data_IF_072406916880
#
_entry.id   IF_072406916880
#
_cell.length_a   1.000
_cell.length_b   1.000
_cell.length_c   1.000
_cell.angle_alpha   90.00
_cell.angle_beta   90.00
_cell.angle_gamma   90.00
#
_symmetry.space_group_name_H-M   'P 1'
#
loop_
_entity.id
_entity.type
_entity.pdbx_description
1 polymer ?
#
# COMPACT_ATOMS: atom_id res chain seq x y z
N UNK A 1 68.94 -1.51 -18.16
CA UNK A 1 68.67 -1.82 -16.41
C UNK A 1 67.61 -0.71 -16.10
N UNK A 2 67.33 0.42 -16.58
CA UNK A 2 66.43 1.35 -15.90
C UNK A 2 64.68 0.91 -16.32
N UNK A 3 65.06 0.61 -17.69
CA UNK A 3 63.40 0.05 -18.34
C UNK A 3 62.88 -1.34 -17.83
N UNK A 4 63.75 -1.67 -17.87
CA UNK A 4 63.46 -3.29 -16.93
C UNK A 4 62.44 -3.19 -15.29
N UNK A 5 63.50 -1.73 -14.71
CA UNK A 5 63.06 -1.56 -13.51
C UNK A 5 61.57 -1.18 -13.61
N UNK A 6 61.22 0.37 -14.45
CA UNK A 6 60.09 0.82 -14.71
C UNK A 6 58.43 -0.77 -15.63
N UNK A 7 58.98 -1.43 -15.85
CA UNK A 7 58.19 -2.51 -16.06
C UNK A 7 58.04 -3.27 -15.43
N UNK A 8 58.60 -3.45 -14.27
CA UNK A 8 58.40 -4.53 -13.13
C UNK A 8 57.76 -3.56 -12.00
N UNK A 9 58.03 -1.94 -12.07
CA UNK A 9 56.96 -1.52 -11.34
C UNK A 9 55.35 -0.92 -11.66
N UNK A 10 55.03 -1.17 -12.97
CA UNK A 10 54.07 -1.05 -13.31
C UNK A 10 52.90 -2.38 -13.22
N UNK A 11 53.78 -3.81 -13.52
CA UNK A 11 53.11 -5.28 -12.92
C UNK A 11 53.37 -5.25 -11.78
N UNK A 12 53.86 -4.87 -10.97
CA UNK A 12 53.20 -4.52 -9.81
C UNK A 12 52.07 -3.91 -9.00
N UNK A 13 52.06 -2.47 -9.19
CA UNK A 13 51.47 -1.66 -9.41
C UNK A 13 50.00 -1.93 -10.54
N UNK A 14 49.80 -2.46 -11.16
CA UNK A 14 48.62 -3.57 -11.83
C UNK A 14 48.30 -4.63 -10.93
N UNK A 15 49.50 -5.51 -10.34
CA UNK A 15 49.13 -6.59 -9.77
C UNK A 15 48.17 -6.21 -8.21
N UNK A 16 48.87 -5.15 -7.50
CA UNK A 16 47.88 -4.41 -6.44
C UNK A 16 46.96 -4.09 -6.89
N UNK A 17 46.58 -3.17 -8.03
CA UNK A 17 45.21 -2.87 -8.18
C UNK A 17 44.34 -4.01 -8.36
N UNK A 18 44.58 -5.02 -9.09
CA UNK A 18 43.65 -5.97 -9.26
C UNK A 18 43.54 -6.53 -7.87
N UNK A 19 44.55 -7.02 -6.83
CA UNK A 19 44.31 -7.76 -5.26
C UNK A 19 43.32 -6.72 -4.56
N UNK A 20 43.71 -5.32 -4.98
CA UNK A 20 42.87 -4.32 -4.20
C UNK A 20 40.99 -4.64 -4.46
N UNK A 21 41.06 -4.11 -5.78
CA UNK A 21 39.64 -4.24 -6.37
C UNK A 21 39.03 -6.02 -6.38
N UNK A 22 39.57 -7.24 -6.71
CA UNK A 22 39.07 -8.14 -5.75
C UNK A 22 38.97 -8.57 -4.38
N UNK A 23 39.62 -7.75 -3.80
CA UNK A 23 39.49 -7.82 -2.00
C UNK A 23 38.29 -6.68 -1.76
N UNK A 24 37.85 -5.59 -2.30
CA UNK A 24 36.92 -4.44 -2.46
C UNK A 24 35.77 -5.41 -2.91
N UNK A 25 35.47 -6.15 -4.13
CA UNK A 25 34.55 -7.21 -4.44
C UNK A 25 33.96 -8.26 -3.59
N UNK A 26 35.16 -9.25 -3.13
CA UNK A 26 34.97 -10.19 -2.11
C UNK A 26 34.46 -9.03 -0.58
N UNK A 27 34.73 -8.44 -0.25
CA UNK A 27 34.65 -7.93 1.11
C UNK A 27 33.02 -7.00 0.77
N UNK A 28 32.29 -6.88 -0.05
CA UNK A 28 31.09 -5.66 -0.33
C UNK A 28 29.88 -6.52 -0.19
N UNK A 29 29.23 -6.44 0.55
CA UNK A 29 27.94 -6.91 1.15
C UNK A 29 26.82 -7.36 -0.44
N UNK A 30 26.86 -8.95 -0.70
CA UNK A 30 26.17 -9.18 -0.97
C UNK A 30 24.02 -9.82 -1.00
N UNK A 31 24.43 -9.01 0.33
CA UNK A 31 22.62 -8.95 0.53
C UNK A 31 22.21 -7.83 0.88
N UNK A 32 20.88 -7.96 0.25
CA UNK A 32 20.05 -6.78 0.15
C UNK A 32 18.83 -7.34 0.20
N UNK A 33 18.00 -6.59 1.62
CA UNK A 33 16.69 -6.54 1.98
C UNK A 33 15.72 -6.94 1.23
N UNK A 34 14.87 -7.70 0.57
CA UNK A 34 13.62 -7.83 -0.30
C UNK A 34 12.39 -7.11 0.49
N UNK A 35 12.50 -5.85 0.50
CA UNK A 35 11.29 -4.57 0.72
C UNK A 35 10.27 -4.91 -0.63
N UNK A 36 8.70 -4.83 0.25
CA UNK A 36 7.71 -4.62 -0.32
C UNK A 36 7.51 -3.48 -1.12
N UNK A 37 6.85 -2.52 -1.83
CA UNK A 37 6.77 -1.18 -2.26
C UNK A 37 5.79 -1.02 -2.81
N UNK A 38 4.85 -0.13 -2.74
CA UNK A 38 3.61 0.26 -3.41
C UNK A 38 3.07 1.35 -3.27
N UNK A 39 2.92 2.35 -4.46
CA UNK A 39 2.84 3.60 -4.56
C UNK A 39 1.20 3.63 -5.03
N UNK A 40 0.86 4.76 -3.70
CA UNK A 40 -0.96 5.27 -4.39
C UNK A 40 -1.03 6.46 -5.28
N UNK A 41 -1.43 6.85 -6.38
CA UNK A 41 -1.57 7.97 -7.12
C UNK A 41 -2.84 8.48 -6.46
N UNK A 42 -2.55 10.09 -5.39
CA UNK A 42 -3.61 11.05 -5.05
C UNK A 42 -3.46 12.20 -6.20
N UNK A 43 -3.08 11.72 -7.76
CA UNK A 43 -3.54 13.47 -8.19
C UNK A 43 -4.86 13.83 -8.13
N UNK A 44 -5.17 15.21 -8.02
CA UNK A 44 -6.39 15.94 -7.80
C UNK A 44 -7.43 14.95 -6.40
N UNK A 45 -6.56 14.29 -5.69
CA UNK A 45 -6.88 14.13 -3.95
C UNK A 45 -6.57 14.89 -3.15
N UNK A 46 -7.28 15.80 -2.30
CA UNK A 46 -6.78 17.08 -0.91
C UNK A 46 -7.29 15.85 0.17
N UNK A 47 -6.13 16.39 1.28
CA UNK A 47 -6.81 15.56 2.55
C UNK A 47 -6.62 13.90 2.81
N UNK A 48 -5.73 13.55 1.90
CA UNK A 48 -5.20 12.37 1.68
C UNK A 48 -4.72 11.50 3.71
N UNK A 49 -5.20 10.24 3.66
CA UNK A 49 -4.57 9.49 4.77
C UNK A 49 -4.18 8.34 4.33
N UNK A 50 -2.88 7.83 4.70
CA UNK A 50 -2.50 6.71 3.88
C UNK A 50 -3.00 5.55 4.31
N UNK A 51 -3.39 5.49 5.46
CA UNK A 51 -3.83 4.43 6.22
C UNK A 51 -5.54 3.95 5.00
N UNK A 52 -6.17 4.43 4.85
CA UNK A 52 -7.33 4.02 3.98
C UNK A 52 -6.92 3.75 2.81
N UNK A 53 -5.70 4.18 1.77
CA UNK A 53 -5.62 3.70 0.97
C UNK A 53 -4.87 2.08 0.82
N UNK A 54 -4.28 2.12 1.88
CA UNK A 54 -3.74 0.35 2.48
C UNK A 54 -5.15 0.05 3.02
N UNK A 55 -6.06 0.24 4.09
CA UNK A 55 -7.38 -0.37 3.92
C UNK A 55 -7.89 -0.66 2.61
N UNK A 56 -8.31 0.42 1.96
CA UNK A 56 -8.58 0.03 0.18
C UNK A 56 -7.99 -1.07 -0.58
N UNK A 57 -6.86 -1.27 -0.40
CA UNK A 57 -5.16 -2.11 -0.86
C UNK A 57 -5.56 -3.40 -0.41
N UNK A 58 -5.61 -3.51 1.33
CA UNK A 58 -5.53 -4.58 1.43
C UNK A 58 -7.53 -5.64 1.43
N UNK A 59 -8.09 -4.72 1.12
CA UNK A 59 -9.65 -5.38 0.95
C UNK A 59 -9.55 -6.15 -0.35
N UNK A 60 -8.73 -6.06 -1.45
CA UNK A 60 -8.84 -6.41 -2.42
C UNK A 60 -8.04 -7.81 -2.15
N UNK A 61 -8.59 -9.39 -2.56
CA UNK A 61 -8.32 -10.25 -2.38
C UNK A 61 -6.98 -10.61 -3.25
N UNK A 62 -6.77 -10.12 -4.70
CA UNK A 62 -5.89 -10.22 -5.18
C UNK A 62 -4.11 -9.50 -4.47
N UNK A 63 -4.27 -8.20 -3.86
CA UNK A 63 -3.43 -7.34 -3.73
C UNK A 63 -3.06 -7.94 -1.91
N UNK A 64 -4.42 -8.75 -1.14
CA UNK A 64 -3.67 -9.62 -0.24
C UNK A 64 -2.83 -10.63 -0.52
N UNK A 65 -3.32 -11.37 -0.89
CA UNK A 65 -2.07 -12.40 -1.80
C UNK A 65 -0.78 -11.86 -2.17
N UNK A 66 -0.78 -11.48 -3.22
CA UNK A 66 0.51 -10.48 -3.10
C UNK A 66 1.60 -10.11 -2.01
N UNK A 67 0.52 -9.17 -1.11
CA UNK A 67 1.33 -9.58 0.01
C UNK A 67 1.73 -10.83 0.98
N UNK A 68 1.28 -11.90 0.50
CA UNK A 68 1.05 -12.90 1.45
C UNK A 68 2.80 -13.51 0.73
N UNK A 69 2.40 -13.83 -0.65
CA UNK A 69 3.42 -14.21 -1.31
C UNK A 69 4.45 -13.32 -1.36
N UNK A 70 4.78 -11.94 -1.17
CA UNK A 70 5.85 -11.19 -0.61
C UNK A 70 6.76 -11.80 0.71
N UNK A 71 5.91 -11.76 1.53
CA UNK A 71 6.15 -12.96 3.02
C UNK A 71 6.91 -13.95 2.67
N UNK A 72 6.58 -14.82 2.11
CA UNK A 72 7.21 -15.91 1.96
C UNK A 72 8.05 -15.74 1.10
N UNK A 73 8.62 -14.67 0.05
CA UNK A 73 9.68 -14.50 -0.50
C UNK A 73 10.85 -14.05 0.28
N UNK A 74 10.16 -13.81 1.30
CA UNK A 74 11.38 -12.56 2.64
C UNK A 74 11.62 -13.52 3.16
N UNK A 75 11.22 -14.86 3.85
CA UNK A 75 11.55 -16.07 3.92
C UNK A 75 11.97 -16.96 4.04
N UNK A 76 11.97 -16.99 2.30
CA UNK A 76 12.86 -17.89 1.54
C UNK A 76 14.04 -17.02 1.24
N UNK A 77 14.24 -16.00 1.15
CA UNK A 77 15.40 -15.34 0.73
C UNK A 77 16.20 -15.14 2.49
N UNK A 78 15.66 -14.95 3.36
CA UNK A 78 16.38 -15.76 4.60
C UNK A 78 16.88 -16.87 4.91
N UNK A 79 16.37 -17.48 4.85
CA UNK A 79 16.67 -19.11 4.81
C UNK A 79 17.90 -19.37 3.77
N UNK A 80 17.64 -19.09 2.48
CA UNK A 80 18.72 -18.90 1.47
C UNK A 80 20.23 -18.00 1.85
N UNK A 81 19.77 -17.19 2.40
CA UNK A 81 20.71 -16.02 3.24
C UNK A 81 21.78 -16.80 4.03
N UNK A 82 21.21 -17.79 5.41
CA UNK A 82 21.73 -18.36 6.03
C UNK A 82 22.32 -19.61 5.63
N UNK A 83 21.31 -20.25 4.52
CA UNK A 83 22.70 -21.15 4.13
C UNK A 83 23.62 -21.18 3.10
N UNK A 84 23.74 -20.06 2.28
CA UNK A 84 25.12 -19.46 2.18
C UNK A 84 25.68 -19.04 3.01
N UNK A 85 25.56 -17.96 3.86
CA UNK A 85 26.65 -17.66 5.41
C UNK A 85 27.33 -18.98 5.84
N UNK A 86 26.57 -20.30 5.82
CA UNK A 86 27.22 -21.45 6.91
C UNK A 86 27.88 -22.29 5.82
N UNK A 87 27.75 -21.92 4.23
CA UNK A 87 28.68 -22.56 3.19
C UNK A 87 29.52 -22.09 2.89
N UNK A 88 29.62 -20.53 3.05
CA UNK A 88 30.42 -19.76 3.04
C UNK A 88 31.95 -19.35 3.81
N UNK A 89 33.74 -19.24 3.53
CA UNK A 89 34.64 -19.29 3.61
C UNK A 89 34.59 -18.07 4.78
N UNK A 90 34.00 -16.85 5.21
CA UNK A 90 34.06 -15.44 5.59
C UNK A 90 32.46 -15.57 5.97
N UNK A 91 32.27 -16.78 6.83
CA UNK A 91 31.23 -16.82 7.69
C UNK A 91 30.86 -15.93 8.53
N UNK A 92 31.80 -15.22 9.51
CA UNK A 92 31.55 -14.11 10.99
C UNK A 92 31.20 -12.74 9.87
N UNK A 93 31.92 -12.38 9.11
CA UNK A 93 31.67 -11.47 8.37
C UNK A 93 30.57 -11.62 7.42
N UNK A 94 29.64 -12.30 6.83
CA UNK A 94 29.01 -12.29 5.91
C UNK A 94 27.88 -12.15 7.38
N UNK A 95 27.91 -13.42 8.17
CA UNK A 95 26.35 -13.04 9.52
C UNK A 95 26.47 -11.55 9.96
N UNK A 96 27.85 -10.79 9.72
CA UNK A 96 27.13 -9.73 10.70
C UNK A 96 27.17 -8.61 9.71
N UNK A 97 27.47 -8.53 8.21
CA UNK A 97 26.92 -8.00 6.81
C UNK A 97 25.09 -7.99 6.97
N UNK A 98 24.65 -9.69 6.91
CA UNK A 98 23.35 -10.11 6.86
C UNK A 98 22.83 -9.10 8.30
N UNK A 99 22.82 -9.04 9.78
CA UNK A 99 22.40 -8.88 10.46
C UNK A 99 22.52 -7.52 10.69
N UNK A 100 23.09 -6.30 10.09
CA UNK A 100 23.04 -5.07 9.75
C UNK A 100 22.22 -4.75 8.54
N UNK A 101 21.50 -5.77 7.97
CA UNK A 101 20.46 -5.32 6.36
C UNK A 101 19.64 -6.31 7.07
N UNK A 102 19.34 -6.37 8.24
CA UNK A 102 17.72 -7.05 8.59
C UNK A 102 17.02 -5.87 8.81
N UNK A 103 15.29 -5.78 8.06
CA UNK A 103 15.21 -5.15 8.49
C UNK A 103 13.54 -5.67 8.46
N UNK A 104 12.87 -6.44 8.67
CA UNK A 104 11.74 -7.03 9.55
C UNK A 104 10.68 -6.11 9.69
N UNK A 105 11.72 -5.43 10.53
CA UNK A 105 10.51 -4.21 11.38
C UNK A 105 9.44 -3.15 9.88
N UNK A 106 10.13 -2.63 8.83
CA UNK A 106 9.93 -1.92 8.30
C UNK A 106 9.71 -2.97 6.39
N UNK A 107 9.61 -4.17 6.41
CA UNK A 107 9.50 -5.04 5.05
C UNK A 107 8.83 -4.71 4.46
N UNK A 108 7.97 -3.52 4.62
CA UNK A 108 6.22 -3.20 3.27
C UNK A 108 5.76 -1.94 3.22
N UNK A 109 6.73 -0.82 2.39
CA UNK A 109 6.64 0.51 2.42
C UNK A 109 5.47 0.50 1.28
N UNK A 110 4.84 1.10 2.14
CA UNK A 110 3.76 2.39 1.19
C UNK A 110 3.92 3.62 0.83
N UNK A 111 4.04 4.72 -0.33
CA UNK A 111 3.73 5.59 -0.65
C UNK A 111 2.56 6.39 -1.05
N UNK A 112 2.79 7.28 -0.95
CA UNK A 112 1.67 8.50 -1.70
C UNK A 112 2.45 9.09 -2.45
N UNK A 113 1.95 9.01 -3.67
CA UNK A 113 3.10 10.06 -4.62
C UNK A 113 1.52 10.66 -5.02
N UNK A 114 2.16 11.93 -5.82
CA UNK A 114 1.56 13.17 -6.39
C UNK A 114 1.81 13.31 -7.62
N UNK A 115 1.25 13.40 -9.30
CA UNK A 115 1.63 13.76 -10.10
C UNK A 115 1.25 15.36 -10.00
N UNK A 116 3.12 15.84 -10.42
CA UNK A 116 3.10 17.49 -10.88
C UNK A 116 3.28 17.77 -11.76
N UNK A 117 3.13 18.64 -12.72
CA UNK A 117 3.37 19.30 -13.85
C UNK A 117 4.42 20.28 -12.95
N UNK A 118 5.99 20.17 -13.68
CA UNK A 118 6.71 20.87 -13.59
C UNK A 118 7.19 21.21 -15.18
N UNK A 119 8.44 22.66 -15.19
CA UNK A 119 8.21 23.40 -16.69
C UNK A 119 9.93 23.40 -16.50
N UNK A 120 10.50 22.71 -17.65
CA UNK A 120 11.82 23.52 -17.98
C UNK A 120 12.03 24.45 -19.11
N UNK A 121 12.74 25.17 -18.42
CA UNK A 121 13.06 26.74 -19.75
C UNK A 121 14.06 26.59 -20.39
N UNK A 122 14.96 26.53 -21.55
CA UNK A 122 15.73 26.55 -22.88
C UNK A 122 16.07 27.38 -23.78
N UNK A 123 16.62 28.18 -24.23
CA UNK A 123 16.43 28.95 -25.58
C UNK A 123 15.26 29.56 -25.33
N UNK A 124 14.74 30.52 -24.42
CA UNK A 124 13.27 30.67 -24.35
C UNK A 124 12.12 29.85 -24.24
N UNK A 125 12.13 28.77 -24.69
CA UNK A 125 10.79 27.58 -24.85
C UNK A 125 10.51 27.47 -23.57
N UNK A 126 9.68 26.75 -23.27
CA UNK A 126 9.09 26.55 -22.23
C UNK A 126 8.43 25.13 -22.53
N UNK A 127 9.06 24.10 -21.66
CA UNK A 127 8.59 22.62 -21.66
C UNK A 127 7.81 21.66 -20.59
N UNK A 128 6.84 21.10 -20.68
CA UNK A 128 6.00 20.62 -19.62
C UNK A 128 6.39 19.49 -19.30
N UNK A 129 6.67 18.82 -18.39
CA UNK A 129 6.93 17.27 -18.13
C UNK A 129 6.28 17.25 -16.48
N UNK A 130 5.85 15.86 -16.35
CA UNK A 130 5.51 15.18 -15.26
C UNK A 130 6.24 14.81 -14.53
N UNK A 131 5.99 15.11 -13.17
CA UNK A 131 7.22 14.57 -12.51
C UNK A 131 6.51 13.77 -11.05
N UNK A 132 6.64 12.72 -10.54
CA UNK A 132 5.71 12.59 -9.15
C UNK A 132 6.55 12.69 -8.05
N UNK A 133 5.55 12.84 -6.98
CA UNK A 133 6.73 13.37 -5.79
C UNK A 133 6.13 13.00 -5.07
N UNK A 134 6.72 11.98 -3.80
CA UNK A 134 6.24 11.61 -2.73
C UNK A 134 5.74 12.64 -1.97
N UNK A 135 4.77 12.60 -1.33
CA UNK A 135 3.48 13.18 0.00
C UNK A 135 3.81 12.50 1.31
N UNK A 136 4.07 10.82 1.12
CA UNK A 136 4.23 10.51 2.53
C UNK A 136 4.19 9.04 2.42
N UNK A 137 5.05 8.57 2.85
CA UNK A 137 5.83 7.13 3.22
C UNK A 137 4.94 6.63 4.65
N UNK A 138 4.68 5.31 4.34
CA UNK A 138 4.81 4.60 5.53
C UNK A 138 5.42 2.91 5.38
N UNK A 139 5.65 2.16 6.41
CA UNK A 139 6.64 1.49 6.48
C UNK A 139 6.44 0.77 7.40
N UNK A 140 5.78 -0.81 7.28
CA UNK A 140 5.02 -1.74 8.64
C UNK A 140 6.03 -3.10 8.36
N UNK A 141 5.70 -3.99 9.19
CA UNK A 141 6.19 -4.92 9.47
C UNK A 141 4.90 -6.17 8.84
N UNK A 142 5.00 -7.31 8.96
CA UNK A 142 3.93 -8.67 8.79
C UNK A 142 3.08 -8.66 9.78
N UNK A 143 3.31 -8.68 10.99
CA UNK A 143 2.52 -8.56 12.15
C UNK A 143 1.12 -7.55 11.88
N UNK A 144 1.37 -6.06 11.30
CA UNK A 144 0.79 -5.11 11.55
C UNK A 144 -0.02 -5.47 10.08
N UNK A 145 0.55 -5.70 9.40
CA UNK A 145 -0.23 -6.18 7.91
C UNK A 145 -1.32 -7.52 8.38
N UNK A 146 -1.24 -8.07 8.81
CA UNK A 146 -2.15 -9.30 9.10
C UNK A 146 -2.93 -9.16 9.90
N UNK A 147 -2.43 -8.29 11.35
CA UNK A 147 -3.59 -7.74 12.14
C UNK A 147 -4.29 -6.69 11.20
N UNK A 148 -3.93 -5.92 10.45
CA UNK A 148 -4.91 -5.02 9.81
C UNK A 148 -5.44 -5.82 9.14
N UNK A 149 -5.69 -6.73 7.53
CA UNK A 149 -6.54 -7.14 7.25
C UNK A 149 -7.21 -8.61 8.11
N UNK A 150 -7.27 -9.07 9.33
CA UNK A 150 -7.92 -9.65 10.39
C UNK A 150 -9.23 -8.78 10.87
N UNK A 151 -8.30 -7.14 10.93
CA UNK A 151 -9.79 -6.16 11.53
C UNK A 151 -10.44 -5.68 10.67
N UNK A 152 -9.76 -5.96 8.95
CA UNK A 152 -10.65 -5.41 7.98
C UNK A 152 -12.05 -6.75 7.54
N UNK A 153 -11.73 -7.96 7.74
CA UNK A 153 -12.28 -9.18 7.66
C UNK A 153 -13.14 -9.27 8.39
N UNK A 154 -13.19 -8.87 9.82
CA UNK A 154 -14.08 -8.08 10.98
C UNK A 154 -15.15 -7.15 10.23
N UNK A 155 -14.95 -6.66 9.83
CA UNK A 155 -16.22 -5.75 8.82
C UNK A 155 -16.31 -6.37 7.99
N UNK A 156 -16.19 -7.32 7.40
CA UNK A 156 -16.29 -7.64 6.07
C UNK A 156 -15.57 -6.99 4.70
N UNK A 157 -14.98 -6.58 5.05
CA UNK A 157 -14.03 -5.87 4.15
C UNK A 157 -14.70 -4.78 3.32
N UNK A 158 -15.98 -3.84 3.77
CA UNK A 158 -17.12 -3.13 3.47
C UNK A 158 -16.82 -1.33 3.59
N UNK A 159 -15.68 -1.18 4.23
CA UNK A 159 -14.69 0.23 4.33
C UNK A 159 -13.92 0.12 5.09
N UNK A 160 -13.31 1.32 5.11
CA UNK A 160 -11.82 1.77 5.65
C UNK A 160 -12.12 1.61 7.50
N UNK A 161 -11.25 1.10 8.14
CA UNK A 161 -11.51 0.91 9.45
C UNK A 161 -11.84 1.95 9.88
N UNK A 162 -11.39 3.33 9.58
CA UNK A 162 -11.54 4.73 10.34
C UNK A 162 -13.12 5.08 9.75
N UNK A 163 -13.68 4.70 8.62
CA UNK A 163 -14.84 5.07 8.44
C UNK A 163 -15.95 3.95 8.65
N UNK A 164 -15.33 2.66 9.46
CA UNK A 164 -16.72 1.86 10.09
C UNK A 164 -16.46 2.42 11.90
N UNK A 165 -15.40 2.49 12.15
CA UNK A 165 -15.87 3.36 13.69
C UNK A 165 -15.28 4.76 13.60
N UNK A 166 -15.84 5.66 12.20
CA UNK A 166 -16.01 6.85 12.45
C UNK A 166 -17.55 7.48 13.41
N UNK A 167 -17.03 8.39 14.39
CA UNK A 167 -18.42 8.56 15.38
C UNK A 167 -19.72 9.30 14.20
N UNK A 168 -19.39 9.70 13.27
CA UNK A 168 -20.09 10.53 12.49
C UNK A 168 -20.71 9.72 10.88
N UNK A 169 -21.41 9.17 11.76
CA UNK A 169 -21.62 7.82 10.62
C UNK A 169 -22.46 8.72 9.51
N UNK A 170 -22.97 9.32 9.36
CA UNK A 170 -23.85 10.23 8.55
C UNK A 170 -23.16 11.13 7.85
N UNK A 171 -22.09 11.40 8.17
CA UNK A 171 -21.04 12.37 7.11
C UNK A 171 -20.38 11.19 5.55
N UNK A 172 -20.51 10.02 6.03
CA UNK A 172 -20.42 9.03 5.57
C UNK A 172 -20.80 8.52 4.04
N UNK A 173 -22.29 9.28 4.52
CA UNK A 173 -23.29 9.01 3.37
C UNK A 173 -22.91 9.91 1.64
N UNK A 174 -21.77 9.32 1.39
CA UNK A 174 -21.55 10.30 0.21
C UNK A 174 -22.44 10.26 -1.16
N UNK A 175 -22.67 10.71 -2.32
CA UNK A 175 -23.32 11.03 -3.58
C UNK A 175 -22.95 9.43 -3.98
N UNK A 176 -21.46 9.25 -3.96
CA UNK A 176 -21.20 8.05 -4.73
C UNK A 176 -22.04 6.79 -3.82
N UNK A 177 -21.80 6.75 -2.74
CA UNK A 177 -22.11 5.48 -1.50
C UNK A 177 -23.99 5.45 -2.09
N UNK A 178 -24.52 6.38 -2.05
CA UNK A 178 -26.28 6.53 -2.34
C UNK A 178 -26.11 5.90 -3.27
N UNK A 179 -25.55 6.73 -4.44
CA UNK A 179 -25.60 6.12 -6.10
C UNK A 179 -25.34 4.57 -5.98
N UNK A 180 -24.19 3.91 -5.22
CA UNK A 180 -24.10 2.56 -5.82
C UNK A 180 -25.07 2.24 -4.75
N UNK A 181 -25.37 1.78 -3.90
CA UNK A 181 -26.63 1.73 -2.81
C UNK A 181 -28.07 1.55 -4.16
N UNK A 182 -28.64 2.62 -4.83
CA UNK A 182 -29.49 2.71 -5.30
C UNK A 182 -29.50 1.83 -6.27
N UNK A 183 -28.17 1.70 -7.70
CA UNK A 183 -27.91 0.72 -8.55
C UNK A 183 -27.61 -0.86 -7.91
N UNK A 184 -27.40 -0.93 -6.75
CA UNK A 184 -27.62 -2.44 -6.29
C UNK A 184 -28.69 -2.88 -5.88
N UNK A 185 -29.68 -1.96 -5.57
CA UNK A 185 -30.89 -2.35 -5.36
C UNK A 185 -31.91 -2.08 -6.29
N UNK A 186 -31.43 -1.69 -7.82
CA UNK A 186 -31.68 -1.36 -9.22
C UNK A 186 -33.29 -0.73 -8.90
N UNK A 187 -33.10 0.64 -8.30
CA UNK A 187 -33.52 2.01 -7.87
C UNK A 187 -34.91 1.78 -7.35
N UNK A 188 -34.93 -0.03 -6.57
CA UNK A 188 -36.60 -0.27 -6.17
C UNK A 188 -36.32 -0.27 -4.27
N UNK A 189 -37.76 -0.12 -3.61
CA UNK A 189 -38.31 0.02 -2.35
C UNK A 189 -37.43 -1.63 -2.01
N UNK A 190 -36.95 -1.85 -1.05
CA UNK A 190 -36.56 -2.95 -0.42
C UNK A 190 -37.61 -3.44 0.13
N UNK A 191 -38.73 -2.52 0.63
CA UNK A 191 -39.91 -3.54 1.93
C UNK A 191 -40.90 -3.73 0.62
N UNK A 192 -41.58 -2.57 -0.15
CA UNK A 192 -43.02 -1.75 -0.68
C UNK A 192 -42.40 -2.90 -2.38
N UNK A 193 -41.19 -3.00 -2.72
CA UNK A 193 -40.93 -3.43 -4.53
C UNK A 193 -41.33 -2.45 -5.28
N UNK A 194 -41.57 -0.80 -4.29
CA UNK A 194 -42.19 0.12 -5.67
C UNK A 194 -40.62 1.07 -6.22
N UNK A 195 -41.06 0.56 -7.88
CA UNK A 195 -39.77 0.73 -8.84
C UNK A 195 -39.48 2.54 -8.69
N UNK A 196 -38.69 3.14 -8.62
CA UNK A 196 -38.58 4.11 -8.77
C UNK A 196 -37.15 4.89 -10.02
N UNK A 197 -37.12 4.74 -10.68
CA UNK A 197 -35.65 5.09 -11.84
C UNK A 197 -35.35 6.57 -11.70
N UNK A 198 -36.21 7.31 -11.81
CA UNK A 198 -35.91 8.99 -11.79
C UNK A 198 -35.88 9.62 -10.50
N UNK A 199 -35.61 8.38 -9.27
CA UNK A 199 -34.77 8.61 -7.76
C UNK A 199 -36.62 9.91 -7.47
N UNK A 200 -37.60 9.81 -7.75
CA UNK A 200 -38.53 10.82 -6.95
C UNK A 200 -39.21 10.04 -5.94
N UNK A 201 -38.64 10.83 -4.91
CA UNK A 201 -39.47 10.01 -3.45
C UNK A 201 -38.01 9.11 -2.92
N UNK A 202 -36.96 8.53 -4.09
CA UNK A 202 -36.45 7.65 -3.53
C UNK A 202 -35.41 8.10 -2.07
N UNK A 203 -35.57 6.98 -1.12
CA UNK A 203 -34.31 7.53 0.13
C UNK A 203 -33.37 6.41 0.53
N UNK A 204 -32.75 6.32 0.63
CA UNK A 204 -31.19 5.16 1.33
C UNK A 204 -31.58 5.63 2.71
N UNK A 205 -32.08 4.66 3.26
CA UNK A 205 -31.91 4.85 4.96
C UNK A 205 -31.01 3.71 5.35
N UNK A 206 -30.35 3.18 6.68
CA UNK A 206 -29.71 2.66 7.55
C UNK A 206 -31.05 1.64 8.30
N UNK A 207 -30.42 0.32 7.79
CA UNK A 207 -31.33 -1.04 8.25
C UNK A 207 -31.45 -1.34 10.03
N UNK A 208 -30.15 -0.78 10.29
CA UNK A 208 -29.68 -0.48 11.74
C UNK A 208 -29.88 1.00 11.84
N UNK A 209 -30.53 1.63 12.81
CA UNK A 209 -30.11 3.47 12.77
C UNK A 209 -29.31 3.43 13.58
N UNK A 210 -28.04 4.75 12.73
CA UNK A 210 -27.28 5.56 13.19
C UNK A 210 -27.14 5.33 15.50
N UNK A 211 -28.82 5.76 15.67
CA UNK A 211 -28.39 5.72 17.14
C UNK A 211 -28.09 4.51 17.65
N UNK A 212 -28.70 3.62 16.95
CA UNK A 212 -28.17 1.81 17.37
C UNK A 212 -26.94 1.03 17.08
N UNK A 213 -26.22 1.97 16.64
CA UNK A 213 -24.61 1.71 16.09
C UNK A 213 -24.92 1.20 14.93
N UNK A 214 -25.86 1.43 13.96
CA UNK A 214 -25.44 1.88 12.81
C UNK A 214 -24.65 2.08 11.96
N UNK A 215 -24.15 1.27 11.02
CA UNK A 215 -22.63 2.12 10.00
C UNK A 215 -23.30 2.37 8.82
N UNK A 216 -22.59 3.56 7.99
CA UNK A 216 -22.75 3.54 6.42
C UNK A 216 -22.05 2.81 5.56
N UNK A 217 -22.56 1.36 5.46
CA UNK A 217 -22.03 0.49 5.02
C UNK A 217 -22.72 -0.46 4.09
N UNK A 218 -22.75 -0.83 3.04
CA UNK A 218 -24.14 -1.34 2.13
C UNK A 218 -24.54 -2.44 2.56
N UNK A 219 -23.72 -3.23 3.57
CA UNK A 219 -24.95 -4.32 4.51
C UNK A 219 -25.97 -3.74 5.15
N UNK A 220 -25.47 -2.44 5.78
CA UNK A 220 -26.65 -1.93 6.39
C UNK A 220 -27.20 -1.00 5.93
N UNK A 221 -27.14 -0.77 4.57
CA UNK A 221 -28.24 0.39 3.55
C UNK A 221 -29.10 -0.27 2.55
N UNK A 222 -30.45 0.40 2.64
CA UNK A 222 -31.10 0.06 1.65
C UNK A 222 -31.89 1.05 1.22
N UNK A 223 -32.38 1.03 -0.60
CA UNK A 223 -33.68 1.86 -1.03
C UNK A 223 -34.94 1.68 -0.19
N UNK A 224 -35.24 2.83 -0.19
CA UNK A 224 -36.89 3.10 0.83
C UNK A 224 -37.00 4.03 0.22
N UNK A 225 -38.81 4.32 -0.58
CA UNK A 225 -39.92 4.88 -0.79
C UNK A 225 -40.31 5.53 0.03
N UNK A 226 -40.61 7.27 0.03
CA UNK A 226 -41.05 7.96 0.58
C UNK A 226 -42.26 7.78 1.77
N UNK A 227 -42.72 6.59 1.29
CA UNK A 227 -44.06 6.03 1.89
C UNK A 227 -43.51 5.09 2.83
N UNK A 228 -42.72 4.18 2.58
CA UNK A 228 -41.90 3.51 3.34
C UNK A 228 -40.68 3.63 4.76
N UNK A 229 -40.23 5.05 4.25
CA UNK A 229 -38.91 5.61 4.89
C UNK A 229 -40.05 6.37 6.01
N UNK A 230 -41.20 6.98 5.84
CA UNK A 230 -41.93 7.83 6.04
C UNK A 230 -42.84 6.91 7.87
N UNK A 231 -43.07 5.76 7.41
CA UNK A 231 -43.43 4.73 7.95
C UNK A 231 -42.68 4.17 9.16
N UNK A 232 -41.80 4.40 9.03
CA UNK A 232 -40.16 4.10 9.76
C UNK A 232 -40.14 5.09 11.18
N UNK A 233 -40.90 6.34 11.36
CA UNK A 233 -40.23 7.11 12.04
C UNK A 233 -39.87 6.57 13.37
N UNK A 234 -38.96 7.13 13.61
CA UNK A 234 -38.06 7.32 14.66
C UNK A 234 -38.19 6.20 15.72
N UNK A 235 -38.25 4.92 15.47
CA UNK A 235 -38.24 3.31 15.47
C UNK A 235 -36.55 2.84 15.76
#
# INVERSE_FOLDING_TARGET
MFENAWLLIVVIFSVLCILIYLTCRILRNPFHYPYFTHSFDITGKRSVKIEDYIDNFLRDEQNWKMIQTHQQKIDEWKKETENYIQACRLKKYRAQQYQNILDDKLAFHFKVIRKQTRYQQRNYIKTAYKVSVIVSEWAVNWQWMDNRHKQLEKIGFETTLRNYNSKSQRKLMTPSLRKKIMERDHYTCQICKKYMPDEVGLHIDHIIPISKGGKSIPSNLRVLCSKCNGSKGSK
#
